data_IF_340557353078
#
_entry.id   IF_340557353078
#
_cell.length_a   1.000
_cell.length_b   1.000
_cell.length_c   1.000
_cell.angle_alpha   90.00
_cell.angle_beta   90.00
_cell.angle_gamma   90.00
#
_symmetry.space_group_name_H-M   'P 1'
#
loop_
_entity.id
_entity.type
_entity.pdbx_description
1 polymer ?
2 polymer ?
3 non-polymer ?
4 water ?
#
# COMPACT_ATOMS: atom_id res chain seq x y z
N UNK A 7 -4.93 21.00 -5.86
CA UNK A 7 -4.54 21.01 -4.43
C UNK A 7 -3.70 19.78 -4.08
N UNK A 8 -2.57 20.00 -3.41
CA UNK A 8 -1.67 18.92 -3.03
C UNK A 8 -2.40 17.78 -2.33
N UNK A 9 -3.40 18.13 -1.52
CA UNK A 9 -4.16 17.11 -0.79
C UNK A 9 -5.37 16.64 -1.59
N UNK A 10 -5.72 17.37 -2.65
CA UNK A 10 -6.85 16.99 -3.48
C UNK A 10 -8.14 16.81 -2.69
N UNK A 11 -8.93 15.81 -3.05
CA UNK A 11 -10.18 15.56 -2.33
C UNK A 11 -9.86 14.90 -0.99
N UNK A 12 -10.33 15.49 0.10
CA UNK A 12 -10.09 14.96 1.43
C UNK A 12 -11.37 14.54 2.15
N UNK A 13 -11.20 13.72 3.18
CA UNK A 13 -12.33 13.24 3.97
C UNK A 13 -11.86 12.84 5.36
N UNK A 14 -12.81 12.68 6.27
CA UNK A 14 -12.50 12.27 7.63
C UNK A 14 -13.14 10.91 7.90
N UNK A 15 -12.36 9.99 8.45
CA UNK A 15 -12.84 8.66 8.76
C UNK A 15 -13.94 8.71 9.83
N UNK A 16 -15.05 8.02 9.55
CA UNK A 16 -16.19 7.96 10.47
C UNK A 16 -16.03 6.78 11.44
N UNK A 17 -15.46 5.68 10.95
CA UNK A 17 -15.29 4.48 11.75
C UNK A 17 -13.93 3.84 11.54
N UNK A 18 -13.64 2.82 12.34
CA UNK A 18 -12.40 2.08 12.23
C UNK A 18 -12.49 1.17 11.01
N UNK A 19 -11.37 1.02 10.32
CA UNK A 19 -11.30 0.10 9.18
C UNK A 19 -9.92 -0.50 9.13
N UNK A 20 -9.87 -1.83 9.04
CA UNK A 20 -8.62 -2.57 8.98
C UNK A 20 -8.42 -3.13 7.58
N UNK A 21 -7.31 -2.75 6.95
CA UNK A 21 -6.99 -3.22 5.62
C UNK A 21 -7.02 -4.75 5.63
N UNK A 22 -7.70 -5.33 4.65
CA UNK A 22 -7.80 -6.78 4.54
C UNK A 22 -7.03 -7.22 3.31
N UNK A 23 -6.13 -6.35 2.86
CA UNK A 23 -5.31 -6.64 1.69
C UNK A 23 -4.23 -5.59 1.53
N UNK A 24 -3.16 -5.93 0.82
CA UNK A 24 -2.07 -5.00 0.60
C UNK A 24 -2.47 -3.84 -0.32
N UNK A 25 -3.64 -3.99 -0.95
CA UNK A 25 -4.18 -2.97 -1.85
C UNK A 25 -5.09 -1.98 -1.10
N UNK A 26 -5.25 -2.22 0.19
CA UNK A 26 -6.11 -1.40 1.05
C UNK A 26 -5.34 -0.66 2.13
N UNK A 27 -6.00 0.33 2.73
CA UNK A 27 -5.40 1.09 3.82
C UNK A 27 -6.28 0.95 5.07
N UNK A 28 -5.81 1.49 6.18
CA UNK A 28 -6.56 1.42 7.44
C UNK A 28 -6.64 2.78 8.08
N UNK A 29 -7.63 2.97 8.95
CA UNK A 29 -7.77 4.23 9.66
C UNK A 29 -8.63 4.11 10.91
N UNK A 30 -8.49 5.10 11.79
CA UNK A 30 -9.24 5.17 13.03
C UNK A 30 -10.21 6.35 12.87
N UNK A 31 -11.29 6.38 13.66
CA UNK A 31 -12.22 7.49 13.53
C UNK A 31 -11.43 8.81 13.62
N UNK A 32 -11.87 9.83 12.88
CA UNK A 32 -11.23 11.14 12.89
C UNK A 32 -9.92 11.23 12.11
N UNK A 33 -9.47 10.11 11.55
CA UNK A 33 -8.25 10.14 10.75
C UNK A 33 -8.64 10.88 9.49
N UNK A 34 -7.65 11.42 8.79
CA UNK A 34 -7.86 12.17 7.55
C UNK A 34 -7.39 11.40 6.30
N UNK A 35 -8.25 11.32 5.29
CA UNK A 35 -7.89 10.66 4.04
C UNK A 35 -7.76 11.74 2.97
N UNK A 36 -6.65 11.76 2.25
CA UNK A 36 -6.43 12.78 1.24
C UNK A 36 -6.23 12.18 -0.14
N UNK A 37 -6.19 13.07 -1.14
CA UNK A 37 -5.99 12.69 -2.53
C UNK A 37 -6.94 11.60 -2.96
N UNK A 38 -8.19 11.72 -2.51
CA UNK A 38 -9.20 10.75 -2.83
C UNK A 38 -9.60 10.68 -4.31
N UNK A 39 -9.90 9.47 -4.75
CA UNK A 39 -10.34 9.19 -6.10
C UNK A 39 -11.58 8.32 -5.93
N UNK A 40 -12.74 8.88 -6.29
CA UNK A 40 -14.01 8.16 -6.18
C UNK A 40 -14.19 7.28 -7.43
N UNK A 41 -13.54 6.12 -7.41
CA UNK A 41 -13.58 5.20 -8.54
C UNK A 41 -14.85 4.39 -8.72
N UNK A 42 -15.64 4.30 -7.66
CA UNK A 42 -16.93 3.60 -7.70
C UNK A 42 -17.63 3.80 -6.37
N UNK A 43 -18.90 3.45 -6.30
CA UNK A 43 -19.69 3.62 -5.09
C UNK A 43 -19.28 2.74 -3.92
N UNK A 44 -18.39 1.77 -4.16
CA UNK A 44 -17.98 0.91 -3.07
C UNK A 44 -16.64 1.32 -2.49
N UNK A 45 -15.58 1.17 -3.29
CA UNK A 45 -14.24 1.47 -2.84
C UNK A 45 -13.61 2.67 -3.49
N UNK A 46 -12.98 3.51 -2.67
CA UNK A 46 -12.30 4.68 -3.16
C UNK A 46 -10.83 4.48 -2.92
N UNK A 47 -10.04 5.28 -3.62
CA UNK A 47 -8.60 5.24 -3.51
C UNK A 47 -8.19 6.55 -2.87
N UNK A 48 -7.20 6.47 -1.99
CA UNK A 48 -6.71 7.67 -1.31
C UNK A 48 -5.50 7.38 -0.45
N UNK A 49 -5.07 8.39 0.30
CA UNK A 49 -3.91 8.25 1.17
C UNK A 49 -4.31 8.50 2.62
N UNK A 50 -3.73 7.72 3.52
CA UNK A 50 -4.00 7.88 4.94
C UNK A 50 -2.77 7.45 5.72
N UNK A 51 -2.23 8.37 6.51
CA UNK A 51 -1.04 8.13 7.31
C UNK A 51 0.08 7.45 6.53
N UNK A 52 0.42 8.03 5.38
CA UNK A 52 1.50 7.50 4.57
C UNK A 52 1.17 6.28 3.73
N UNK A 53 -0.03 5.73 3.90
CA UNK A 53 -0.41 4.55 3.14
C UNK A 53 -1.35 4.87 1.97
N UNK A 54 -1.02 4.30 0.82
CA UNK A 54 -1.79 4.49 -0.41
C UNK A 54 -2.64 3.24 -0.70
N UNK A 55 -3.94 3.43 -0.94
CA UNK A 55 -4.77 2.27 -1.23
C UNK A 55 -6.27 2.48 -1.26
N UNK A 56 -7.00 1.36 -1.31
CA UNK A 56 -8.45 1.37 -1.35
C UNK A 56 -9.07 1.31 0.04
N UNK A 57 -10.29 1.81 0.14
CA UNK A 57 -11.01 1.81 1.41
C UNK A 57 -12.50 1.96 1.11
N UNK A 58 -13.36 1.63 2.09
CA UNK A 58 -14.80 1.77 1.87
C UNK A 58 -15.23 3.23 1.85
N UNK A 59 -15.85 3.65 0.75
CA UNK A 59 -16.31 5.02 0.61
C UNK A 59 -17.26 5.42 1.74
N UNK A 60 -18.11 4.48 2.16
CA UNK A 60 -19.10 4.71 3.20
C UNK A 60 -18.51 4.82 4.62
N UNK A 61 -17.20 4.67 4.75
CA UNK A 61 -16.56 4.75 6.05
C UNK A 61 -15.93 6.12 6.31
N UNK A 62 -16.14 7.05 5.39
CA UNK A 62 -15.58 8.38 5.52
C UNK A 62 -16.62 9.42 5.13
N UNK A 63 -16.38 10.68 5.50
CA UNK A 63 -17.29 11.75 5.13
C UNK A 63 -16.46 12.85 4.46
N UNK A 64 -16.78 13.15 3.20
CA UNK A 64 -16.07 14.18 2.48
C UNK A 64 -16.07 15.49 3.29
N UNK A 65 -14.92 16.15 3.32
CA UNK A 65 -14.78 17.39 4.07
C UNK A 65 -13.55 18.11 3.55
N UNK A 66 -13.76 19.28 2.96
CA UNK A 66 -12.66 20.05 2.41
C UNK A 66 -12.05 20.95 3.49
N UNK B 8 -25.58 -28.10 17.50
CA UNK B 8 -24.30 -27.69 18.15
C UNK B 8 -23.58 -26.59 17.41
N UNK B 9 -23.48 -26.71 16.09
CA UNK B 9 -22.80 -25.70 15.30
C UNK B 9 -23.81 -24.65 14.84
N UNK B 10 -25.07 -24.86 15.20
CA UNK B 10 -26.14 -23.94 14.84
C UNK B 10 -26.14 -23.56 13.37
N UNK B 11 -26.48 -22.32 13.08
CA UNK B 11 -26.52 -21.83 11.72
C UNK B 11 -25.06 -21.59 11.29
N UNK B 12 -24.68 -22.18 10.16
CA UNK B 12 -23.30 -22.05 9.68
C UNK B 12 -23.20 -21.32 8.35
N UNK B 13 -22.01 -20.84 8.04
CA UNK B 13 -21.75 -20.12 6.81
C UNK B 13 -20.29 -20.25 6.43
N UNK B 14 -19.99 -19.90 5.19
CA UNK B 14 -18.62 -19.94 4.72
C UNK B 14 -18.22 -18.53 4.33
N UNK B 15 -17.01 -18.12 4.69
CA UNK B 15 -16.55 -16.78 4.36
C UNK B 15 -16.32 -16.64 2.87
N UNK B 16 -16.84 -15.56 2.29
CA UNK B 16 -16.68 -15.29 0.87
C UNK B 16 -15.47 -14.42 0.61
N UNK B 17 -15.23 -13.48 1.52
CA UNK B 17 -14.11 -12.55 1.35
C UNK B 17 -13.28 -12.40 2.59
N UNK B 18 -12.13 -11.74 2.43
CA UNK B 18 -11.25 -11.49 3.54
C UNK B 18 -11.86 -10.36 4.33
N UNK B 19 -11.75 -10.44 5.65
CA UNK B 19 -12.28 -9.40 6.52
C UNK B 19 -11.45 -9.31 7.79
N UNK B 20 -11.01 -8.10 8.11
CA UNK B 20 -10.22 -7.88 9.31
C UNK B 20 -11.08 -7.18 10.35
N UNK B 21 -11.14 -7.77 11.54
CA UNK B 21 -11.91 -7.19 12.62
C UNK B 21 -11.45 -5.75 12.83
N UNK B 22 -12.41 -4.83 12.90
CA UNK B 22 -12.06 -3.44 13.14
C UNK B 22 -11.90 -3.21 14.64
N UNK B 23 -12.53 -4.07 15.44
CA UNK B 23 -12.44 -3.95 16.89
C UNK B 23 -12.52 -5.29 17.61
N UNK B 24 -12.56 -5.25 18.94
CA UNK B 24 -12.63 -6.46 19.77
C UNK B 24 -13.99 -7.14 19.70
N UNK B 25 -15.01 -6.38 19.32
CA UNK B 25 -16.35 -6.91 19.19
C UNK B 25 -16.52 -7.63 17.86
N UNK B 26 -15.49 -7.54 17.00
CA UNK B 26 -15.54 -8.18 15.69
C UNK B 26 -14.59 -9.37 15.52
N UNK B 27 -14.83 -10.18 14.50
CA UNK B 27 -13.99 -11.33 14.21
C UNK B 27 -13.40 -11.24 12.81
N UNK B 28 -12.27 -11.92 12.60
CA UNK B 28 -11.59 -11.93 11.31
C UNK B 28 -11.74 -13.28 10.63
N UNK B 29 -11.61 -13.31 9.30
CA UNK B 29 -11.67 -14.56 8.55
C UNK B 29 -11.16 -14.39 7.13
N UNK B 30 -10.83 -15.52 6.49
CA UNK B 30 -10.34 -15.55 5.13
C UNK B 30 -11.36 -16.28 4.28
N UNK B 31 -11.26 -16.18 2.95
CA UNK B 31 -12.23 -16.89 2.11
C UNK B 31 -12.18 -18.37 2.46
N UNK B 32 -13.34 -19.03 2.43
CA UNK B 32 -13.46 -20.47 2.75
C UNK B 32 -13.48 -20.81 4.24
N UNK B 33 -13.27 -19.83 5.11
CA UNK B 33 -13.33 -20.12 6.54
C UNK B 33 -14.79 -20.41 6.91
N UNK B 34 -15.00 -21.15 7.98
CA UNK B 34 -16.34 -21.48 8.40
C UNK B 34 -16.74 -20.68 9.64
N UNK B 35 -17.93 -20.10 9.61
CA UNK B 35 -18.47 -19.34 10.75
C UNK B 35 -19.63 -20.16 11.26
N UNK B 36 -19.60 -20.50 12.55
CA UNK B 36 -20.67 -21.30 13.13
C UNK B 36 -21.48 -20.53 14.17
N UNK B 37 -22.53 -21.18 14.69
CA UNK B 37 -23.41 -20.61 15.70
C UNK B 37 -23.79 -19.15 15.40
N UNK B 38 -24.17 -18.90 14.15
CA UNK B 38 -24.54 -17.57 13.72
C UNK B 38 -25.83 -16.98 14.32
N UNK B 39 -25.72 -15.74 14.79
CA UNK B 39 -26.85 -15.00 15.37
C UNK B 39 -27.07 -13.82 14.43
N UNK B 40 -28.22 -13.75 13.79
CA UNK B 40 -28.51 -12.65 12.88
C UNK B 40 -29.13 -11.49 13.64
N UNK B 41 -28.33 -10.89 14.51
CA UNK B 41 -28.75 -9.77 15.34
C UNK B 41 -28.99 -8.50 14.52
N UNK B 42 -28.99 -8.64 13.20
CA UNK B 42 -29.21 -7.51 12.30
C UNK B 42 -29.06 -7.98 10.86
N UNK B 43 -29.71 -7.28 9.94
CA UNK B 43 -29.64 -7.63 8.53
C UNK B 43 -28.26 -7.35 7.93
N UNK B 44 -27.52 -6.44 8.56
CA UNK B 44 -26.20 -6.07 8.07
C UNK B 44 -25.04 -6.68 8.86
N UNK B 45 -25.24 -6.89 10.15
CA UNK B 45 -24.19 -7.46 11.00
C UNK B 45 -24.64 -8.69 11.77
N UNK B 46 -24.02 -9.83 11.48
CA UNK B 46 -24.33 -11.06 12.20
C UNK B 46 -23.26 -11.28 13.24
N UNK B 47 -23.48 -12.28 14.08
CA UNK B 47 -22.52 -12.61 15.12
C UNK B 47 -22.33 -14.12 15.05
N UNK B 48 -21.15 -14.59 15.41
CA UNK B 48 -20.89 -16.02 15.35
C UNK B 48 -19.47 -16.36 15.75
N UNK B 49 -19.11 -17.63 15.54
CA UNK B 49 -17.78 -18.09 15.90
C UNK B 49 -16.97 -18.49 14.67
N UNK B 50 -15.71 -18.04 14.65
CA UNK B 50 -14.80 -18.36 13.55
C UNK B 50 -13.40 -18.54 14.13
N UNK B 51 -12.79 -19.67 13.85
CA UNK B 51 -11.46 -19.99 14.33
C UNK B 51 -11.26 -19.70 15.81
N UNK B 52 -12.19 -20.18 16.63
CA UNK B 52 -12.10 -19.97 18.07
C UNK B 52 -12.52 -18.63 18.61
N UNK B 53 -12.76 -17.66 17.74
CA UNK B 53 -13.16 -16.32 18.17
C UNK B 53 -14.66 -16.06 18.01
N UNK B 54 -15.20 -15.19 18.85
CA UNK B 54 -16.62 -14.85 18.82
C UNK B 54 -16.84 -13.34 18.64
N UNK B 55 -17.75 -12.97 17.74
CA UNK B 55 -18.00 -11.56 17.52
C UNK B 55 -18.85 -11.24 16.30
N UNK B 56 -18.81 -9.97 15.88
CA UNK B 56 -19.58 -9.49 14.75
C UNK B 56 -18.82 -9.49 13.45
N UNK B 57 -19.56 -9.65 12.35
CA UNK B 57 -18.97 -9.66 11.01
C UNK B 57 -20.04 -9.25 10.01
N UNK B 58 -19.61 -8.79 8.82
CA UNK B 58 -20.53 -8.37 7.76
C UNK B 58 -21.35 -9.55 7.22
N UNK B 59 -22.66 -9.46 7.34
CA UNK B 59 -23.53 -10.52 6.86
C UNK B 59 -23.32 -10.77 5.37
N UNK B 60 -23.02 -9.72 4.61
CA UNK B 60 -22.82 -9.85 3.17
C UNK B 60 -21.47 -10.47 2.78
N UNK B 61 -20.61 -10.73 3.77
CA UNK B 61 -19.30 -11.31 3.50
C UNK B 61 -19.27 -12.83 3.58
N UNK B 62 -20.38 -13.44 3.98
CA UNK B 62 -20.46 -14.88 4.08
C UNK B 62 -21.69 -15.42 3.36
N UNK B 63 -21.67 -16.71 3.04
CA UNK B 63 -22.81 -17.34 2.37
C UNK B 63 -23.31 -18.46 3.25
N UNK B 64 -24.57 -18.38 3.65
CA UNK B 64 -25.13 -19.43 4.49
C UNK B 64 -24.97 -20.79 3.82
N UNK B 65 -24.63 -21.79 4.61
CA UNK B 65 -24.46 -23.13 4.07
C UNK B 65 -24.44 -24.11 5.23
N UNK B 66 -25.44 -25.00 5.27
CA UNK B 66 -25.51 -25.97 6.35
C UNK B 66 -24.86 -27.30 5.96
N UNK C 1 -24.02 4.13 -9.90
CA UNK C 1 -25.11 3.87 -8.94
C UNK C 1 -24.81 4.35 -7.53
N UNK C 2 -24.74 5.67 -7.30
CA UNK C 2 -24.89 6.77 -8.26
C UNK C 2 -23.64 7.16 -9.04
N UNK C 3 -22.46 6.91 -8.45
CA UNK C 3 -21.21 7.24 -9.13
C UNK C 3 -20.91 6.28 -10.28
N UNK C 4 -21.19 5.00 -10.06
CA UNK C 4 -20.90 4.01 -11.07
C UNK C 4 -19.41 3.73 -11.03
N UNK C 5 -18.92 2.85 -11.90
CA UNK C 5 -17.48 2.55 -11.91
C UNK C 5 -16.74 3.37 -12.96
N UNK C 6 -15.86 4.25 -12.49
CA UNK C 6 -15.06 5.07 -13.39
C UNK C 6 -13.87 4.22 -13.84
N UNK C 7 -14.16 2.99 -14.27
CA UNK C 7 -13.13 2.06 -14.72
C UNK C 7 -12.23 2.68 -15.79
N UNK C 8 -11.10 3.25 -15.34
CA UNK C 8 -10.15 3.89 -16.25
C UNK C 8 -8.75 3.63 -15.73
N UNK C 9 -7.78 3.50 -16.64
CA UNK C 9 -6.40 3.27 -16.25
C UNK C 9 -5.59 4.56 -16.25
N UNK C 10 -6.24 5.66 -16.61
CA UNK C 10 -5.58 6.96 -16.65
C UNK C 10 -4.27 6.97 -17.39
N UNK C 11 -3.31 7.74 -16.91
CA UNK C 11 -1.99 7.81 -17.54
C UNK C 11 -1.27 6.52 -17.18
N UNK C 12 -0.85 5.78 -18.20
CA UNK C 12 -0.16 4.53 -17.99
C UNK C 12 1.30 4.59 -18.41
N UNK C 13 2.07 3.63 -17.94
CA UNK C 13 3.48 3.57 -18.26
C UNK C 13 4.00 2.14 -18.10
N UNK C 14 5.15 1.86 -18.70
CA UNK C 14 5.75 0.55 -18.63
C UNK C 14 7.05 0.69 -17.87
N UNK C 15 7.33 -0.28 -17.00
CA UNK C 15 8.54 -0.28 -16.19
C UNK C 15 9.79 -0.60 -17.01
N UNK C 16 10.78 0.28 -16.92
CA UNK C 16 12.04 0.11 -17.62
C UNK C 16 13.04 -0.73 -16.82
N UNK C 17 13.10 -0.51 -15.51
CA UNK C 17 14.03 -1.24 -14.67
C UNK C 17 13.35 -1.77 -13.41
N UNK C 18 14.03 -2.64 -12.69
CA UNK C 18 13.48 -3.17 -11.45
C UNK C 18 13.51 -2.05 -10.43
N UNK C 19 12.60 -2.11 -9.47
CA UNK C 19 12.57 -1.12 -8.42
C UNK C 19 11.94 -1.72 -7.17
N UNK C 20 12.70 -1.74 -6.09
CA UNK C 20 12.23 -2.27 -4.82
C UNK C 20 11.77 -1.16 -3.91
N UNK C 21 10.49 -1.15 -3.59
CA UNK C 21 9.96 -0.14 -2.70
C UNK C 21 10.83 -0.13 -1.45
N UNK C 22 11.11 1.07 -0.93
CA UNK C 22 11.93 1.20 0.27
C UNK C 22 11.02 1.47 1.46
N UNK C 23 9.84 2.03 1.18
CA UNK C 23 8.88 2.30 2.23
C UNK C 23 7.53 1.74 1.85
N UNK C 24 6.57 1.84 2.78
CA UNK C 24 5.23 1.33 2.54
C UNK C 24 4.40 2.32 1.73
N UNK C 25 4.98 3.49 1.45
CA UNK C 25 4.31 4.51 0.66
C UNK C 25 4.79 4.37 -0.79
N UNK C 26 5.60 3.33 -1.04
CA UNK C 26 6.18 3.03 -2.35
C UNK C 26 5.74 1.69 -2.94
N UNK C 27 5.89 1.54 -4.25
CA UNK C 27 5.52 0.30 -4.92
C UNK C 27 6.77 -0.31 -5.54
N UNK C 28 6.66 -1.55 -6.00
CA UNK C 28 7.76 -2.24 -6.63
C UNK C 28 7.31 -2.74 -7.99
N UNK C 29 8.26 -3.00 -8.87
CA UNK C 29 7.94 -3.53 -10.19
C UNK C 29 9.18 -4.02 -10.90
N UNK C 30 8.96 -4.91 -11.85
CA UNK C 30 10.05 -5.48 -12.64
C UNK C 30 9.91 -4.89 -14.02
N UNK C 31 10.97 -4.96 -14.83
CA UNK C 31 10.88 -4.43 -16.20
C UNK C 31 9.65 -5.01 -16.90
N UNK C 32 9.01 -4.20 -17.74
CA UNK C 32 7.82 -4.61 -18.50
C UNK C 32 6.52 -4.65 -17.71
N UNK C 33 6.54 -4.23 -16.44
CA UNK C 33 5.30 -4.20 -15.67
C UNK C 33 4.62 -2.92 -16.10
N UNK C 34 3.31 -2.89 -15.95
CA UNK C 34 2.53 -1.71 -16.31
C UNK C 34 2.11 -0.94 -15.06
N UNK C 35 2.27 0.38 -15.10
CA UNK C 35 1.85 1.23 -13.99
C UNK C 35 0.67 2.03 -14.52
N UNK C 36 -0.43 2.04 -13.80
CA UNK C 36 -1.61 2.76 -14.24
C UNK C 36 -2.03 3.86 -13.26
N UNK C 37 -3.00 4.66 -13.69
CA UNK C 37 -3.52 5.74 -12.88
C UNK C 37 -2.42 6.62 -12.32
N UNK C 38 -1.46 6.99 -13.17
CA UNK C 38 -0.34 7.81 -12.73
C UNK C 38 -0.67 9.28 -12.47
N UNK C 39 0.01 9.83 -11.48
CA UNK C 39 -0.11 11.22 -11.08
C UNK C 39 1.30 11.69 -10.75
N UNK C 40 1.66 12.88 -11.25
CA UNK C 40 2.97 13.44 -10.98
C UNK C 40 2.99 14.27 -9.70
N UNK C 41 3.81 13.87 -8.74
CA UNK C 41 3.93 14.62 -7.49
C UNK C 41 4.93 15.73 -7.74
N UNK C 42 6.04 15.36 -8.39
CA UNK C 42 7.08 16.30 -8.73
C UNK C 42 7.99 15.68 -9.79
N UNK C 43 9.12 16.34 -10.07
CA UNK C 43 10.05 15.85 -11.08
C UNK C 43 10.53 14.42 -10.89
N UNK C 44 10.81 14.04 -9.65
CA UNK C 44 11.31 12.71 -9.38
C UNK C 44 10.33 11.61 -9.04
N UNK C 45 9.33 11.93 -8.22
CA UNK C 45 8.37 10.92 -7.82
C UNK C 45 6.98 11.06 -8.38
N UNK C 46 6.43 9.92 -8.78
CA UNK C 46 5.08 9.85 -9.28
C UNK C 46 4.41 8.79 -8.42
N UNK C 47 3.08 8.73 -8.50
CA UNK C 47 2.38 7.69 -7.78
C UNK C 47 1.40 7.07 -8.75
N UNK C 48 1.24 5.76 -8.66
CA UNK C 48 0.34 5.06 -9.53
C UNK C 48 0.07 3.68 -8.98
N UNK C 49 -0.58 2.85 -9.77
CA UNK C 49 -0.92 1.50 -9.36
C UNK C 49 -0.14 0.50 -10.20
N UNK C 50 0.39 -0.51 -9.54
CA UNK C 50 1.13 -1.55 -10.21
C UNK C 50 0.88 -2.85 -9.47
N UNK C 51 0.29 -3.81 -10.18
CA UNK C 51 -0.02 -5.12 -9.64
C UNK C 51 -0.80 -5.05 -8.32
N UNK C 52 -1.81 -4.20 -8.30
CA UNK C 52 -2.64 -4.06 -7.12
C UNK C 52 -2.13 -3.08 -6.08
N UNK C 53 -0.82 -2.88 -6.04
CA UNK C 53 -0.20 -1.98 -5.07
C UNK C 53 -0.24 -0.51 -5.52
N UNK C 54 -0.70 0.35 -4.62
CA UNK C 54 -0.80 1.78 -4.89
C UNK C 54 0.33 2.48 -4.13
N UNK C 55 1.02 3.41 -4.79
CA UNK C 55 2.10 4.11 -4.14
C UNK C 55 3.02 4.95 -4.99
N UNK C 56 4.12 5.39 -4.40
CA UNK C 56 5.09 6.23 -5.07
C UNK C 56 6.22 5.44 -5.73
N UNK C 57 6.72 5.95 -6.84
CA UNK C 57 7.82 5.30 -7.54
C UNK C 57 8.58 6.36 -8.31
N UNK C 58 9.83 6.06 -8.68
CA UNK C 58 10.71 6.97 -9.44
C UNK C 58 10.21 7.16 -10.87
N UNK C 59 9.88 8.39 -11.21
CA UNK C 59 9.40 8.73 -12.55
C UNK C 59 10.37 8.25 -13.64
N UNK C 60 11.65 8.35 -13.37
CA UNK C 60 12.70 7.95 -14.33
C UNK C 60 12.87 6.45 -14.56
N UNK C 61 12.11 5.63 -13.84
CA UNK C 61 12.20 4.18 -13.99
C UNK C 61 11.12 3.61 -14.90
N UNK C 62 10.24 4.48 -15.40
CA UNK C 62 9.16 4.04 -16.28
C UNK C 62 9.10 4.86 -17.56
N UNK C 63 8.44 4.32 -18.57
CA UNK C 63 8.29 5.04 -19.82
C UNK C 63 6.83 5.23 -20.11
N UNK C 64 6.40 6.48 -20.17
CA UNK C 64 5.01 6.77 -20.47
C UNK C 64 4.64 6.12 -21.79
N UNK C 65 3.64 5.26 -21.76
CA UNK C 65 3.18 4.57 -22.95
C UNK C 65 1.68 4.38 -22.80
N UNK C 66 0.91 5.07 -23.63
CA UNK C 66 -0.54 4.97 -23.54
C UNK C 66 -1.07 3.91 -24.51
N UNK D 8 41.21 -1.35 6.40
CA UNK D 8 40.95 0.11 6.25
C UNK D 8 39.53 0.38 5.77
N UNK D 9 38.96 1.49 6.22
CA UNK D 9 37.58 1.86 5.87
C UNK D 9 37.45 2.81 4.68
N UNK D 10 38.59 3.24 4.13
CA UNK D 10 38.55 4.13 2.98
C UNK D 10 37.62 5.31 3.13
N UNK D 11 36.90 5.61 2.04
CA UNK D 11 35.98 6.74 2.06
C UNK D 11 34.66 6.28 2.64
N UNK D 12 34.18 7.01 3.63
CA UNK D 12 32.95 6.65 4.28
C UNK D 12 31.85 7.68 4.10
N UNK D 13 30.61 7.24 4.30
CA UNK D 13 29.46 8.10 4.19
C UNK D 13 28.39 7.56 5.12
N UNK D 14 27.38 8.38 5.37
CA UNK D 14 26.28 7.97 6.21
C UNK D 14 25.05 8.03 5.32
N UNK D 15 24.26 6.96 5.35
CA UNK D 15 23.05 6.88 4.56
C UNK D 15 22.08 7.97 5.04
N UNK D 16 21.56 8.74 4.08
CA UNK D 16 20.62 9.82 4.38
C UNK D 16 19.18 9.34 4.31
N UNK D 17 18.93 8.30 3.52
CA UNK D 17 17.59 7.79 3.35
C UNK D 17 17.61 6.29 3.18
N UNK D 18 16.42 5.69 3.24
CA UNK D 18 16.24 4.25 3.08
C UNK D 18 16.47 3.89 1.62
N UNK D 19 17.09 2.73 1.38
CA UNK D 19 17.32 2.27 0.02
C UNK D 19 17.31 0.75 -0.06
N UNK D 20 16.52 0.20 -0.97
CA UNK D 20 16.45 -1.25 -1.13
C UNK D 20 17.09 -1.67 -2.45
N UNK D 21 18.00 -2.62 -2.38
CA UNK D 21 18.70 -3.13 -3.55
C UNK D 21 17.74 -3.69 -4.60
N UNK D 22 17.84 -3.17 -5.83
CA UNK D 22 16.99 -3.61 -6.93
C UNK D 22 17.48 -4.93 -7.52
N UNK D 23 18.75 -5.26 -7.25
CA UNK D 23 19.33 -6.49 -7.76
C UNK D 23 20.50 -6.93 -6.89
N UNK D 24 21.11 -8.05 -7.23
CA UNK D 24 22.23 -8.58 -6.45
C UNK D 24 23.52 -7.79 -6.60
N UNK D 25 23.54 -6.84 -7.54
CA UNK D 25 24.72 -6.03 -7.75
C UNK D 25 24.64 -4.76 -6.88
N UNK D 26 23.50 -4.56 -6.23
CA UNK D 26 23.30 -3.41 -5.37
C UNK D 26 23.27 -3.81 -3.89
N UNK D 27 23.27 -2.79 -3.02
CA UNK D 27 23.20 -3.01 -1.58
C UNK D 27 22.04 -2.20 -1.02
N UNK D 28 21.66 -2.49 0.22
CA UNK D 28 20.57 -1.80 0.89
C UNK D 28 21.08 -1.17 2.17
N UNK D 29 20.34 -0.19 2.67
CA UNK D 29 20.68 0.49 3.92
C UNK D 29 19.55 1.36 4.43
N UNK D 30 19.59 1.67 5.72
CA UNK D 30 18.60 2.52 6.37
C UNK D 30 19.29 3.81 6.76
N UNK D 31 18.53 4.90 6.95
CA UNK D 31 19.18 6.16 7.34
C UNK D 31 20.10 5.91 8.54
N UNK D 32 21.25 6.58 8.55
CA UNK D 32 22.25 6.47 9.62
C UNK D 32 23.18 5.27 9.48
N UNK D 33 22.98 4.44 8.48
CA UNK D 33 23.89 3.31 8.30
C UNK D 33 25.18 3.88 7.72
N UNK D 34 26.29 3.18 7.94
CA UNK D 34 27.57 3.63 7.44
C UNK D 34 28.00 2.81 6.21
N UNK D 35 28.43 3.50 5.17
CA UNK D 35 28.91 2.83 3.95
C UNK D 35 30.42 3.06 3.97
N UNK D 36 31.20 2.02 3.70
CA UNK D 36 32.65 2.15 3.71
C UNK D 36 33.28 1.75 2.39
N UNK D 37 34.58 2.05 2.27
CA UNK D 37 35.36 1.73 1.08
C UNK D 37 34.62 2.13 -0.17
N UNK D 38 34.10 3.35 -0.16
CA UNK D 38 33.34 3.89 -1.27
C UNK D 38 34.19 4.10 -2.53
N UNK D 39 33.60 3.80 -3.68
CA UNK D 39 34.26 3.97 -4.98
C UNK D 39 33.30 4.76 -5.86
N UNK D 40 33.68 5.97 -6.21
CA UNK D 40 32.81 6.78 -7.04
C UNK D 40 32.87 6.33 -8.49
N UNK D 41 31.95 5.43 -8.83
CA UNK D 41 31.85 4.84 -10.17
C UNK D 41 31.43 5.90 -11.20
N UNK D 42 30.51 6.77 -10.80
CA UNK D 42 30.06 7.83 -11.70
C UNK D 42 29.17 8.83 -10.97
N UNK D 43 28.58 9.74 -11.74
CA UNK D 43 27.72 10.78 -11.21
C UNK D 43 26.56 10.32 -10.31
N UNK D 44 25.92 9.21 -10.67
CA UNK D 44 24.80 8.73 -9.90
C UNK D 44 24.99 7.49 -9.05
N UNK D 45 25.87 6.58 -9.47
CA UNK D 45 26.09 5.36 -8.71
C UNK D 45 27.49 5.19 -8.14
N UNK D 46 27.56 4.91 -6.86
CA UNK D 46 28.84 4.66 -6.20
C UNK D 46 28.82 3.22 -5.76
N UNK D 47 29.98 2.70 -5.38
CA UNK D 47 30.07 1.33 -4.94
C UNK D 47 30.77 1.36 -3.58
N UNK D 48 30.28 0.54 -2.65
CA UNK D 48 30.87 0.51 -1.33
C UNK D 48 30.37 -0.69 -0.54
N UNK D 49 30.78 -0.75 0.71
CA UNK D 49 30.37 -1.84 1.59
C UNK D 49 29.48 -1.28 2.69
N UNK D 50 28.38 -1.99 2.94
CA UNK D 50 27.44 -1.60 3.98
C UNK D 50 26.90 -2.87 4.64
N UNK D 51 27.06 -2.93 5.96
CA UNK D 51 26.60 -4.07 6.76
C UNK D 51 27.00 -5.44 6.20
N UNK D 52 28.25 -5.56 5.77
CA UNK D 52 28.74 -6.81 5.24
C UNK D 52 28.45 -7.07 3.77
N UNK D 53 27.64 -6.24 3.14
CA UNK D 53 27.31 -6.41 1.73
C UNK D 53 28.07 -5.42 0.86
N UNK D 54 28.45 -5.87 -0.33
CA UNK D 54 29.20 -5.03 -1.27
C UNK D 54 28.36 -4.80 -2.52
N UNK D 55 28.33 -3.56 -3.00
CA UNK D 55 27.55 -3.28 -4.19
C UNK D 55 27.36 -1.82 -4.51
N UNK D 56 26.55 -1.57 -5.54
CA UNK D 56 26.26 -0.23 -6.00
C UNK D 56 25.09 0.39 -5.23
N UNK D 57 25.11 1.71 -5.11
CA UNK D 57 24.05 2.44 -4.43
C UNK D 57 24.03 3.86 -4.99
N UNK D 58 22.91 4.56 -4.83
CA UNK D 58 22.79 5.94 -5.33
C UNK D 58 23.62 6.91 -4.51
N UNK D 59 24.53 7.62 -5.16
CA UNK D 59 25.38 8.58 -4.49
C UNK D 59 24.58 9.66 -3.76
N UNK D 60 23.49 10.11 -4.38
CA UNK D 60 22.67 11.15 -3.76
C UNK D 60 21.91 10.66 -2.53
N UNK D 61 22.05 9.39 -2.18
CA UNK D 61 21.36 8.83 -1.02
C UNK D 61 22.23 8.80 0.25
N UNK D 62 23.50 9.16 0.10
CA UNK D 62 24.41 9.16 1.24
C UNK D 62 25.14 10.50 1.35
N UNK D 63 25.69 10.78 2.53
CA UNK D 63 26.42 12.02 2.72
C UNK D 63 27.81 11.70 3.20
N UNK D 64 28.80 11.99 2.37
CA UNK D 64 30.19 11.75 2.73
C UNK D 64 30.43 12.30 4.13
N UNK D 65 31.04 11.48 4.98
CA UNK D 65 31.32 11.90 6.34
C UNK D 65 32.50 11.09 6.86
N UNK D 66 33.61 11.77 7.13
CA UNK D 66 34.80 11.09 7.60
C UNK D 66 34.97 11.07 9.13
N UNK E 3 -14.05 -6.66 -7.51
CA UNK E 3 -13.69 -6.69 -6.06
C UNK E 3 -14.92 -6.97 -5.22
N UNK E 4 -14.71 -7.37 -3.97
CA UNK E 4 -15.80 -7.67 -3.07
C UNK E 4 -16.56 -6.41 -2.71
N UNK E 5 -17.78 -6.55 -2.19
CA UNK E 5 -18.55 -5.36 -1.82
C UNK E 5 -18.00 -4.76 -0.52
N UNK E 6 -18.18 -3.44 -0.33
CA UNK E 6 -17.66 -2.85 0.91
C UNK E 6 -18.49 -3.32 2.09
N UNK E 7 -17.91 -3.34 3.29
CA UNK E 7 -18.72 -3.79 4.43
C UNK E 7 -19.64 -2.66 4.84
N UNK E 8 -20.81 -2.99 5.37
CA UNK E 8 -21.72 -1.93 5.78
C UNK E 8 -21.14 -1.21 6.98
N UNK E 9 -21.50 0.07 7.18
CA UNK E 9 -20.99 0.82 8.33
C UNK E 9 -21.32 0.03 9.59
N UNK E 10 -20.49 0.13 10.64
CA UNK E 10 -20.78 -0.64 11.85
C UNK E 10 -22.14 -0.27 12.48
N UNK E 11 -22.75 -1.23 13.16
CA UNK E 11 -24.03 -0.98 13.79
C UNK E 11 -23.94 0.07 14.89
N UNK F 3 9.68 14.53 0.90
CA UNK F 3 10.45 13.27 0.82
C UNK F 3 11.90 13.50 0.40
N UNK F 4 12.48 12.47 -0.23
CA UNK F 4 13.85 12.48 -0.69
C UNK F 4 13.90 12.45 -2.21
N UNK F 5 15.12 12.45 -2.79
CA UNK F 5 15.24 12.42 -4.25
C UNK F 5 15.24 10.97 -4.73
N UNK F 6 14.70 10.71 -5.93
CA UNK F 6 14.66 9.35 -6.46
C UNK F 6 16.04 8.91 -6.94
N UNK F 7 16.28 7.59 -7.00
CA UNK F 7 17.58 7.09 -7.45
C UNK F 7 17.69 7.24 -8.97
N UNK F 8 18.89 7.54 -9.47
CA UNK F 8 19.05 7.69 -10.92
C UNK F 8 18.90 6.33 -11.60
N UNK F 9 18.59 6.32 -12.91
CA UNK F 9 18.42 5.06 -13.63
C UNK F 9 19.68 4.21 -13.49
N UNK F 10 19.53 2.89 -13.37
CA UNK F 10 20.71 2.03 -13.22
C UNK F 10 21.63 2.11 -14.44
N UNK F 11 22.94 1.98 -14.21
CA UNK F 11 23.88 2.05 -15.31
C UNK F 11 23.97 0.74 -16.09
#
# INVERSE_FOLDING_TARGET
>A
GPLGSENDLGITAVALYDYQAAGDDEISFDPDDIITNIEMIDDGWWRGVCKGRYGLFPANYVELRQ
>B
GPLGSENDLGITAVALYDYQAAGDDEISFDPDDIITNIEMIDDGWWRGVCKGRYGLFPANYVELRQ
>C
GPLGSENDLGITAVALYDYQAAGDDEISFDPDDIITNIEMIDDGWWRGVCKGRYGLFPANYVELRQ
>D
GPLGSENDLGITAVALYDYQAAGDDEISFDPDDIITNIEMIDDGWWRGVCKGRYGLFPANYVELRQ
>E
SKKRPPPPPPGHKRT
>F
SKKRPPPPPPGHKRT
#
